data_IF_852145252431
#
_entry.id   IF_852145252431
#
_cell.length_a   1.000
_cell.length_b   1.000
_cell.length_c   1.000
_cell.angle_alpha   90.00
_cell.angle_beta   90.00
_cell.angle_gamma   90.00
#
_symmetry.space_group_name_H-M   'P 1'
#
loop_
_entity.id
_entity.type
_entity.pdbx_description
1 polymer ?
#
# COMPACT_ATOMS: atom_id res chain seq x y z
N UNK A 1 -0.73 25.20 -24.46
CA UNK A 1 0.57 24.42 -23.75
C UNK A 1 -0.26 24.16 -22.56
N UNK A 2 0.41 23.22 -22.13
CA UNK A 2 -0.53 22.79 -20.99
C UNK A 2 0.04 23.49 -19.98
N UNK A 3 -0.46 24.44 -18.95
CA UNK A 3 0.09 25.27 -17.81
C UNK A 3 1.21 24.63 -17.00
N UNK A 4 2.31 25.00 -16.59
CA UNK A 4 3.38 24.46 -15.69
C UNK A 4 3.05 24.05 -14.35
N UNK A 5 3.27 23.10 -13.23
CA UNK A 5 2.72 22.66 -12.07
C UNK A 5 3.53 23.12 -11.21
N UNK A 6 3.21 23.69 -9.91
CA UNK A 6 4.37 24.55 -9.19
C UNK A 6 4.13 23.57 -8.02
N UNK A 7 5.43 23.54 -7.26
CA UNK A 7 5.13 22.41 -5.90
C UNK A 7 6.31 22.74 -5.32
N UNK A 8 5.78 22.62 -4.02
CA UNK A 8 7.63 22.32 -2.82
C UNK A 8 7.60 21.08 -2.89
N UNK A 9 6.30 19.94 -3.23
CA UNK A 9 7.20 18.53 -3.10
C UNK A 9 6.15 17.62 -4.40
N UNK A 10 6.90 17.41 -5.41
CA UNK A 10 6.11 16.18 -6.27
C UNK A 10 6.42 14.96 -5.80
N UNK A 11 5.08 14.36 -5.38
CA UNK A 11 5.51 12.80 -5.40
C UNK A 11 5.13 12.06 -6.58
N UNK A 12 5.99 10.66 -7.10
CA UNK A 12 5.76 10.23 -8.02
C UNK A 12 5.17 8.54 -7.25
N UNK A 13 3.65 8.35 -8.12
CA UNK A 13 3.09 7.70 -8.14
C UNK A 13 2.13 7.76 -6.07
N UNK A 14 1.15 6.80 -6.19
CA UNK A 14 0.28 6.68 -5.55
C UNK A 14 -0.38 5.68 -5.26
N UNK A 15 1.05 5.47 -4.85
CA UNK A 15 0.88 3.78 -3.92
C UNK A 15 1.11 4.11 -2.82
N UNK A 16 0.91 3.00 -1.89
CA UNK A 16 1.33 2.65 0.01
C UNK A 16 1.84 4.28 0.08
N UNK A 17 3.20 3.90 -0.22
CA UNK A 17 4.21 5.67 0.34
C UNK A 17 3.48 6.74 0.21
N UNK A 18 3.21 6.57 -1.37
CA UNK A 18 2.72 8.06 -1.94
C UNK A 18 1.28 8.38 -1.36
N UNK A 19 0.96 8.01 -1.25
CA UNK A 19 -1.07 8.05 -0.76
C UNK A 19 -0.07 8.68 0.86
N UNK A 20 0.52 8.07 1.69
CA UNK A 20 0.87 8.56 3.17
C UNK A 20 1.20 9.94 3.11
N UNK A 21 2.39 10.32 2.23
CA UNK A 21 2.97 11.12 2.07
C UNK A 21 2.57 12.06 1.82
N UNK A 22 1.49 12.04 0.49
CA UNK A 22 0.44 13.01 0.12
C UNK A 22 -0.41 13.45 0.88
N UNK A 23 -0.67 12.53 2.01
CA UNK A 23 -1.73 12.59 3.44
C UNK A 23 -0.83 13.82 4.50
N UNK A 24 0.07 13.39 4.59
CA UNK A 24 1.31 14.19 5.81
C UNK A 24 1.55 15.73 5.49
N UNK A 25 2.29 15.29 4.18
CA UNK A 25 3.06 16.88 3.98
C UNK A 25 1.65 17.71 3.37
N UNK A 26 0.60 17.47 3.52
CA UNK A 26 -0.45 19.02 2.95
C UNK A 26 -1.00 18.87 4.51
N UNK A 27 -0.95 18.21 5.87
CA UNK A 27 -1.91 17.76 6.63
C UNK A 27 -1.46 19.57 7.79
N UNK A 28 -0.60 20.39 7.67
CA UNK A 28 -0.60 21.69 8.01
C UNK A 28 -1.06 22.95 7.45
N UNK A 29 -0.97 22.05 5.68
CA UNK A 29 -1.46 23.25 5.06
C UNK A 29 -0.16 24.18 4.82
N UNK A 30 0.97 24.17 5.07
CA UNK A 30 1.75 25.14 4.45
C UNK A 30 2.90 24.61 3.55
N UNK A 31 2.87 23.63 2.98
CA UNK A 31 3.43 22.74 1.76
C UNK A 31 1.89 23.09 1.06
N UNK A 32 2.68 22.99 -1.02
CA UNK A 32 1.87 22.89 -1.75
C UNK A 32 2.44 21.56 -2.41
N UNK A 33 1.63 20.78 -2.83
CA UNK A 33 1.74 18.93 -2.40
C UNK A 33 1.41 18.69 -4.62
N UNK A 34 2.17 17.86 -5.14
CA UNK A 34 1.42 17.28 -6.59
C UNK A 34 1.59 15.72 -6.51
N UNK A 35 0.89 15.25 -6.28
CA UNK A 35 1.04 13.77 -6.52
C UNK A 35 0.75 13.25 -8.03
N UNK A 36 1.77 12.55 -8.45
CA UNK A 36 1.49 11.75 -9.87
C UNK A 36 1.20 10.31 -9.87
N UNK A 37 0.25 9.81 -10.30
CA UNK A 37 -0.11 8.63 -10.26
C UNK A 37 -0.77 8.35 -12.21
N UNK A 38 0.35 7.03 -12.75
CA UNK A 38 0.30 6.53 -14.27
C UNK A 38 -1.20 6.18 -14.69
N UNK A 39 -1.49 5.47 -13.08
CA UNK A 39 -3.31 4.88 -13.45
C UNK A 39 -4.35 5.86 -13.14
N UNK A 40 -5.46 5.33 -13.40
CA UNK A 40 -6.92 5.79 -12.70
C UNK A 40 -7.12 6.18 -11.22
N UNK A 41 -8.16 6.61 -11.25
CA UNK A 41 -9.13 6.35 -9.56
C UNK A 41 -9.66 5.31 -9.03
N UNK A 42 -9.61 4.63 -8.03
CA UNK A 42 -9.75 3.68 -7.89
C UNK A 42 -11.22 3.45 -7.46
N UNK A 43 -11.59 4.52 -6.77
CA UNK A 43 -13.65 4.74 -7.16
C UNK A 43 -14.12 4.80 -8.06
N UNK A 44 -15.21 3.54 -7.44
CA UNK A 44 -16.40 2.99 -9.46
C UNK A 44 -16.99 4.31 -10.09
N UNK A 45 -17.44 5.03 -9.48
CA UNK A 45 -18.39 6.20 -10.16
C UNK A 45 -17.16 7.39 -10.32
N UNK A 46 -15.94 7.78 -10.38
CA UNK A 46 -15.27 8.53 -11.19
C UNK A 46 -14.18 8.19 -11.96
N UNK A 47 -14.46 6.99 -12.53
CA UNK A 47 -13.87 6.03 -13.63
C UNK A 47 -14.51 5.15 -14.73
N UNK A 48 -15.44 5.54 -15.21
CA UNK A 48 -16.55 5.24 -15.84
C UNK A 48 -16.14 4.05 -16.83
N UNK A 49 -15.08 3.80 -17.73
CA UNK A 49 -13.99 2.53 -18.11
C UNK A 49 -13.86 1.46 -17.49
N UNK A 50 -13.97 2.15 -16.01
CA UNK A 50 -12.83 0.83 -14.97
C UNK A 50 -13.70 0.43 -14.16
N UNK A 51 -15.04 1.10 -14.12
CA UNK A 51 -16.46 0.87 -12.87
C UNK A 51 -16.08 -0.71 -12.43
N UNK A 52 -16.13 -1.88 -13.17
CA UNK A 52 -16.17 -3.13 -12.64
C UNK A 52 -14.49 -3.41 -11.95
N UNK A 53 -13.33 -2.85 -13.01
CA UNK A 53 -12.10 -3.32 -11.89
C UNK A 53 -12.31 -2.77 -10.57
N UNK A 54 -12.76 -1.23 -10.52
CA UNK A 54 -13.04 -0.15 -9.20
C UNK A 54 -14.01 -1.27 -7.95
N UNK A 55 -14.59 -1.79 -8.46
CA UNK A 55 -15.87 -2.48 -7.72
C UNK A 55 -14.97 -3.85 -7.44
N UNK A 56 -14.01 -4.59 -8.10
CA UNK A 56 -13.43 -5.52 -7.66
C UNK A 56 -11.85 -5.13 -7.00
N UNK A 57 -11.26 -4.15 -6.78
CA UNK A 57 -10.82 -3.41 -5.69
C UNK A 57 -10.72 -3.44 -4.86
N UNK A 58 -12.46 -2.46 -4.38
CA UNK A 58 -13.06 -2.63 -2.95
C UNK A 58 -13.66 -3.99 -2.40
N UNK A 59 -13.94 -4.91 -3.75
CA UNK A 59 -14.62 -6.30 -2.88
C UNK A 59 -12.91 -6.79 -2.44
N UNK A 60 -13.01 -7.73 -1.11
CA UNK A 60 -12.01 -8.28 -0.26
C UNK A 60 -11.73 -9.57 -1.86
N UNK A 61 -12.33 -10.71 -1.95
CA UNK A 61 -12.23 -11.43 -2.83
C UNK A 61 -11.94 -10.76 -4.41
N UNK A 62 -12.49 -9.58 -4.51
CA UNK A 62 -11.85 -9.26 -6.34
C UNK A 62 -10.32 -8.88 -6.45
N UNK A 63 -9.39 -9.03 -5.95
CA UNK A 63 -8.06 -9.45 -5.57
C UNK A 63 -7.42 -10.12 -6.92
N UNK A 64 -8.18 -11.45 -6.51
CA UNK A 64 -7.89 -12.24 -7.78
C UNK A 64 -8.77 -12.12 -9.34
N UNK A 65 -9.06 -10.90 -9.07
CA UNK A 65 -9.31 -10.27 -10.64
C UNK A 65 -8.38 -8.99 -11.04
N UNK A 66 -8.43 -8.55 -10.18
CA UNK A 66 -7.39 -7.20 -10.13
C UNK A 66 -5.97 -7.59 -10.62
N UNK A 67 -5.72 -8.80 -10.03
CA UNK A 67 -4.06 -9.70 -10.56
C UNK A 67 -4.04 -9.62 -12.10
N UNK A 68 -5.23 -9.76 -13.04
CA UNK A 68 -4.83 -9.67 -14.41
C UNK A 68 -5.64 -8.90 -14.88
N UNK A 69 -6.10 -7.69 -14.80
CA UNK A 69 -6.77 -6.73 -15.08
C UNK A 69 -5.52 -5.19 -15.69
N UNK A 70 -4.88 -5.31 -16.72
CA UNK A 70 -4.69 -4.51 -17.27
C UNK A 70 -4.94 -3.09 -17.14
N UNK A 71 -6.39 -2.72 -16.64
CA UNK A 71 -6.58 -1.49 -16.18
C UNK A 71 -6.11 -1.20 -15.24
N UNK A 72 -5.99 -1.76 -13.98
CA UNK A 72 -5.33 -1.15 -12.72
C UNK A 72 -4.48 -1.90 -12.55
N UNK A 73 -3.42 -2.89 -12.96
CA UNK A 73 -2.38 -3.54 -12.80
C UNK A 73 -1.40 -3.14 -13.99
N UNK A 74 0.02 -3.36 -14.05
CA UNK A 74 1.07 -2.58 -14.63
C UNK A 74 1.57 -4.64 -15.44
N UNK A 75 1.09 -5.67 -14.46
CA UNK A 75 1.35 -6.77 -15.28
C UNK A 75 2.60 -7.15 -16.08
N UNK A 76 3.41 -6.78 -14.50
CA UNK A 76 4.87 -7.31 -15.28
C UNK A 76 5.28 -8.36 -14.67
N UNK A 77 6.03 -9.02 -15.75
CA UNK A 77 6.80 -10.70 -15.15
C UNK A 77 8.28 -10.28 -15.18
N UNK A 78 8.84 -11.20 -14.49
CA UNK A 78 10.28 -11.57 -14.32
C UNK A 78 10.59 -12.18 -15.57
N UNK A 79 11.90 -11.71 -15.60
CA UNK A 79 12.71 -12.35 -16.09
C UNK A 79 12.94 -13.88 -16.01
N UNK A 80 13.06 -14.52 -16.93
CA UNK A 80 13.39 -16.80 -16.70
C UNK A 80 14.52 -16.47 -15.59
N UNK A 81 14.28 -17.26 -14.59
CA UNK A 81 15.15 -17.66 -13.27
C UNK A 81 15.55 -19.33 -13.29
N UNK A 82 16.67 -19.28 -13.73
CA UNK A 82 16.80 -20.85 -13.23
C UNK A 82 17.00 -21.96 -11.90
N UNK A 83 16.51 -20.81 -11.43
CA UNK A 83 16.54 -21.18 -9.92
C UNK A 83 14.82 -21.74 -9.66
N UNK A 84 14.28 -20.87 -10.28
CA UNK A 84 12.97 -21.11 -10.77
C UNK A 84 12.46 -22.00 -11.40
N UNK A 85 13.26 -23.25 -11.82
CA UNK A 85 12.81 -24.04 -13.40
C UNK A 85 12.51 -23.29 -14.28
N UNK A 86 13.83 -22.11 -14.87
CA UNK A 86 13.64 -21.78 -16.01
C UNK A 86 11.86 -21.02 -16.09
N UNK A 87 11.49 -20.41 -15.23
CA UNK A 87 10.27 -19.89 -15.49
C UNK A 87 10.10 -18.17 -15.18
N UNK A 88 9.12 -17.84 -15.88
CA UNK A 88 8.98 -16.26 -15.73
C UNK A 88 7.73 -16.49 -14.63
N UNK A 89 8.04 -15.24 -13.88
CA UNK A 89 6.66 -14.89 -12.41
C UNK A 89 5.86 -14.11 -12.80
N UNK A 90 4.75 -14.23 -12.81
CA UNK A 90 4.17 -12.78 -12.90
C UNK A 90 4.28 -11.85 -11.70
N UNK A 91 4.94 -10.63 -11.85
CA UNK A 91 4.96 -9.56 -11.01
C UNK A 91 4.14 -8.33 -10.41
N UNK A 92 2.58 -8.71 -10.03
CA UNK A 92 1.90 -7.49 -9.75
C UNK A 92 1.89 -6.15 -8.79
N UNK A 93 1.77 -5.03 -9.90
CA UNK A 93 1.92 -4.08 -9.62
C UNK A 93 0.87 -3.13 -9.67
N UNK A 94 -0.24 -2.25 -8.70
CA UNK A 94 -1.05 -1.59 -9.31
C UNK A 94 -0.74 -0.44 -9.79
N UNK A 95 -1.52 -0.03 -10.72
CA UNK A 95 -1.37 1.16 -11.30
C UNK A 95 -3.34 2.03 -11.32
N UNK A 96 -2.88 2.70 -10.33
CA UNK A 96 -4.87 2.78 -9.81
C UNK A 96 -3.83 3.73 -8.60
N UNK A 97 -4.90 4.68 -7.83
CA UNK A 97 -4.78 4.86 -6.44
C UNK A 97 -4.78 4.11 -5.62
N UNK A 98 -4.00 4.00 -4.52
CA UNK A 98 -3.62 3.44 -3.65
C UNK A 98 -2.36 2.02 -4.66
N UNK A 99 -1.99 2.14 -5.22
CA UNK A 99 -0.70 1.58 -6.08
C UNK A 99 -1.23 -0.46 -5.55
N UNK A 100 -0.37 -0.80 -5.28
CA UNK A 100 -0.24 -2.41 -4.84
C UNK A 100 -1.75 -2.87 -3.87
N UNK A 101 -1.34 -1.42 -2.95
CA UNK A 101 -2.63 -1.46 -1.66
C UNK A 101 -3.82 -1.89 -2.61
N UNK A 102 -3.94 -1.29 -3.39
CA UNK A 102 -5.47 -1.46 -3.76
C UNK A 102 -5.49 -2.98 -4.79
N UNK A 103 -4.78 -3.71 -4.84
CA UNK A 103 -5.01 -4.86 -5.98
C UNK A 103 -4.24 -6.10 -4.97
N UNK A 104 -3.53 -5.57 -3.84
CA UNK A 104 -2.81 -6.92 -2.96
C UNK A 104 -4.52 -8.13 -2.59
N UNK A 105 -4.08 -8.94 -1.90
CA UNK A 105 -4.63 -10.13 -0.98
C UNK A 105 -5.06 -9.57 0.42
N UNK A 106 -5.08 -7.81 0.94
CA UNK A 106 -5.02 -7.30 2.00
C UNK A 106 -4.85 -7.60 3.00
N UNK A 107 -3.41 -9.09 3.73
CA UNK A 107 -3.26 -9.74 4.43
C UNK A 107 -2.39 -8.47 5.28
N UNK A 108 -2.41 -8.24 6.70
CA UNK A 108 -1.37 -7.54 7.11
C UNK A 108 -0.58 -8.23 8.33
N UNK A 109 0.61 -7.89 7.85
CA UNK A 109 1.58 -8.52 8.18
C UNK A 109 2.51 -7.51 8.61
N UNK A 110 3.31 -7.52 9.53
CA UNK A 110 4.49 -6.57 9.63
C UNK A 110 6.17 -7.48 9.81
N UNK A 111 7.19 -6.93 9.90
CA UNK A 111 8.37 -7.61 9.86
C UNK A 111 8.25 -8.03 11.41
N UNK A 112 9.30 -8.67 11.66
CA UNK A 112 9.90 -8.82 12.68
C UNK A 112 10.62 -8.53 13.45
N UNK A 113 10.45 -8.21 15.26
CA UNK A 113 11.40 -6.85 15.74
C UNK A 113 13.13 -6.97 14.91
N UNK A 114 13.22 -8.77 15.16
CA UNK A 114 15.07 -8.51 14.60
C UNK A 114 15.00 -8.66 13.08
N UNK A 115 14.17 -8.60 12.43
CA UNK A 115 14.41 -7.56 11.11
C UNK A 115 14.70 -6.44 10.92
N UNK A 116 13.87 -5.48 12.08
CA UNK A 116 14.35 -4.01 11.51
C UNK A 116 15.81 -3.67 12.63
N UNK A 117 16.18 -4.86 13.22
CA UNK A 117 17.47 -4.32 14.60
C UNK A 117 18.22 -5.10 13.61
N UNK A 118 18.32 -5.53 12.83
CA UNK A 118 19.22 -5.81 11.55
C UNK A 118 19.61 -4.63 10.86
N UNK A 119 18.57 -3.76 10.07
CA UNK A 119 18.18 -3.23 9.58
C UNK A 119 19.51 -2.01 10.08
N UNK A 120 19.37 -1.43 11.77
CA UNK A 120 19.61 -0.20 12.09
C UNK A 120 21.01 -0.74 12.53
N UNK A 121 21.86 -2.17 12.76
CA UNK A 121 22.67 -3.00 12.61
C UNK A 121 24.26 -2.72 11.41
N UNK A 122 23.33 -3.01 10.26
CA UNK A 122 23.91 -2.80 9.16
C UNK A 122 23.94 -1.19 8.59
N UNK A 123 23.66 -0.13 9.56
CA UNK A 123 23.79 1.09 9.50
C UNK A 123 22.15 2.13 8.93
N UNK A 124 21.27 1.42 9.12
CA UNK A 124 20.10 2.38 9.11
C UNK A 124 20.16 2.55 10.29
N UNK A 125 20.01 3.73 10.72
CA UNK A 125 19.93 4.49 11.89
C UNK A 125 18.64 5.14 11.44
N UNK A 126 17.70 4.84 12.90
CA UNK A 126 16.31 5.08 13.17
C UNK A 126 15.30 4.29 12.66
N UNK A 127 15.58 2.87 12.09
CA UNK A 127 15.60 1.84 11.44
C UNK A 127 15.29 0.20 12.66
N UNK A 128 15.63 0.84 13.92
CA UNK A 128 15.15 -0.17 14.83
C UNK A 128 13.92 -0.56 15.14
N UNK A 129 13.46 -1.62 15.63
CA UNK A 129 12.18 -1.74 16.14
C UNK A 129 11.47 -0.81 17.42
N UNK A 130 11.96 -0.87 17.66
CA UNK A 130 11.45 0.43 18.93
C UNK A 130 11.31 1.69 18.31
N UNK A 131 12.33 2.02 17.23
CA UNK A 131 12.26 3.45 16.47
C UNK A 131 11.35 3.27 15.74
N UNK A 132 11.28 2.49 15.03
CA UNK A 132 9.65 2.26 13.72
C UNK A 132 8.21 1.86 14.54
N UNK A 133 8.42 1.12 15.50
CA UNK A 133 6.97 0.48 16.07
C UNK A 133 6.70 1.98 16.70
N UNK A 134 6.58 3.18 16.87
CA UNK A 134 5.50 4.06 17.13
C UNK A 134 5.17 4.49 15.73
N UNK A 135 5.32 4.55 14.73
CA UNK A 135 5.08 4.82 13.20
C UNK A 135 4.35 3.43 13.20
N UNK A 136 4.27 2.92 13.19
CA UNK A 136 3.52 1.71 12.95
C UNK A 136 2.18 1.72 14.08
N UNK A 137 2.09 2.19 14.84
CA UNK A 137 1.05 2.59 15.65
C UNK A 137 0.23 4.08 15.59
N UNK A 138 0.91 4.41 15.13
CA UNK A 138 0.12 5.87 14.62
C UNK A 138 -0.63 6.02 13.43
N UNK A 139 0.34 4.53 12.13
CA UNK A 139 -0.73 4.62 11.28
C UNK A 139 -1.98 3.50 11.79
N UNK A 140 -2.22 2.77 11.93
CA UNK A 140 -2.70 1.40 12.40
C UNK A 140 -4.31 2.12 13.13
N UNK A 141 -5.64 1.48 13.19
CA UNK A 141 -6.58 1.27 13.65
C UNK A 141 -7.11 0.00 14.10
N UNK A 142 -6.39 -0.74 14.96
CA UNK A 142 -6.73 -1.84 15.27
C UNK A 142 -8.48 -2.24 15.82
N UNK A 143 -8.92 -3.25 15.46
CA UNK A 143 -10.41 -3.28 15.87
C UNK A 143 -10.33 -3.68 16.98
N UNK A 144 -9.24 -4.77 17.32
CA UNK A 144 -9.07 -5.32 18.73
C UNK A 144 -8.81 -4.28 19.73
N UNK A 145 -8.46 -3.55 19.63
CA UNK A 145 -8.04 -2.46 20.39
C UNK A 145 -6.67 -2.29 20.89
N UNK A 146 -6.09 -1.32 21.32
CA UNK A 146 -4.57 -1.11 21.95
C UNK A 146 -4.20 -2.44 22.77
N UNK A 147 -3.15 -2.56 22.07
CA UNK A 147 -2.22 -3.20 22.88
C UNK A 147 -0.64 -2.46 22.79
N UNK A 148 0.52 -3.06 23.65
CA UNK A 148 2.34 -2.28 23.36
C UNK A 148 2.39 -2.36 21.80
N UNK A 149 1.87 -3.16 21.32
CA UNK A 149 2.08 -2.98 19.67
C UNK A 149 1.07 -2.44 18.80
N UNK A 150 0.11 -2.25 18.87
CA UNK A 150 -0.99 -1.87 18.35
C UNK A 150 -1.44 -0.34 18.83
N UNK A 151 -2.28 -0.14 17.86
CA UNK A 151 -2.55 1.89 17.75
C UNK A 151 -3.75 1.48 17.72
N UNK A 152 -4.52 2.74 18.10
CA UNK A 152 -6.25 2.79 17.45
C UNK A 152 -6.10 4.00 17.26
N UNK A 153 -7.40 4.66 16.12
CA UNK A 153 -7.65 6.04 15.59
C UNK A 153 -6.69 6.21 14.44
N UNK A 154 -5.14 5.32 14.18
CA UNK A 154 -4.77 6.02 13.06
C UNK A 154 -5.77 5.84 12.19
N UNK A 155 -5.35 6.34 10.98
CA UNK A 155 -6.19 5.76 9.41
C UNK A 155 -5.71 4.41 8.86
N UNK A 156 -5.27 3.60 8.96
CA UNK A 156 -5.43 2.53 8.05
C UNK A 156 -6.21 0.61 9.38
N UNK A 157 -7.16 0.82 8.44
CA UNK A 157 -7.97 0.29 9.70
C UNK A 157 -7.47 -1.12 9.26
N UNK A 158 -7.29 -1.88 10.44
CA UNK A 158 -6.60 -3.28 10.86
C UNK A 158 -7.86 -4.50 11.58
N UNK A 159 -8.63 -5.50 10.49
CA UNK A 159 -9.81 -6.25 10.97
C UNK A 159 -9.36 -7.42 11.60
N UNK A 160 -10.27 -8.51 11.65
CA UNK A 160 -10.26 -9.98 11.55
C UNK A 160 -10.73 -10.39 10.42
N UNK A 161 -10.56 -11.29 10.19
CA UNK A 161 -11.49 -12.14 8.78
C UNK A 161 -12.87 -12.29 9.75
N UNK A 162 -13.73 -11.88 9.29
CA UNK A 162 -15.55 -12.39 9.80
C UNK A 162 -15.45 -13.81 9.75
N UNK A 163 -15.28 -14.33 8.62
CA UNK A 163 -15.60 -15.98 8.75
C UNK A 163 -14.47 -16.72 8.62
N UNK A 164 -13.95 -18.31 9.85
CA UNK A 164 -13.26 -18.82 9.62
C UNK A 164 -13.37 -20.28 9.11
N UNK A 165 -12.60 -20.33 7.83
CA UNK A 165 -12.89 -21.44 6.99
C UNK A 165 -12.77 -22.79 7.87
N UNK A 166 -13.41 -23.85 7.35
CA UNK A 166 -13.48 -25.03 8.18
C UNK A 166 -11.43 -25.79 8.08
N UNK A 167 -11.70 -25.78 7.00
CA UNK A 167 -10.17 -26.18 6.43
C UNK A 167 -8.91 -25.68 6.85
N UNK A 168 -9.27 -24.12 7.08
CA UNK A 168 -7.82 -23.46 7.27
C UNK A 168 -8.06 -23.61 9.10
N UNK A 169 -9.00 -23.90 9.63
CA UNK A 169 -8.81 -24.06 11.14
C UNK A 169 -8.68 -25.72 11.43
N UNK A 170 -8.55 -26.75 10.94
CA UNK A 170 -7.83 -27.43 10.59
C UNK A 170 -6.59 -27.44 10.03
N UNK A 171 -6.14 -27.11 9.37
CA UNK A 171 -5.26 -26.42 9.63
C UNK A 171 -4.23 -26.25 10.52
N UNK A 172 -4.51 -25.13 11.23
CA UNK A 172 -4.28 -24.46 12.03
C UNK A 172 -4.35 -25.71 13.57
N UNK A 173 -5.25 -26.81 13.87
CA UNK A 173 -5.05 -27.95 14.54
C UNK A 173 -3.76 -28.89 14.58
N UNK A 174 -3.68 -29.24 13.27
CA UNK A 174 -2.97 -29.91 12.38
C UNK A 174 -1.10 -29.16 13.00
N UNK A 175 -0.99 -27.76 12.43
CA UNK A 175 0.00 -27.15 13.22
C UNK A 175 0.49 -27.41 14.23
N UNK A 176 -0.35 -27.05 15.83
CA UNK A 176 -0.38 -27.54 16.51
C UNK A 176 0.13 -28.88 17.13
N UNK A 177 -0.78 -29.66 16.80
CA UNK A 177 -0.26 -30.97 16.61
C UNK A 177 1.33 -31.06 16.09
N UNK A 178 1.67 -31.00 14.99
CA UNK A 178 2.87 -30.64 14.91
C UNK A 178 4.13 -29.93 15.46
N UNK A 179 3.34 -29.17 16.66
CA UNK A 179 4.27 -28.78 17.98
C UNK A 179 4.90 -27.31 17.34
N UNK A 180 3.74 -26.74 16.18
CA UNK A 180 3.90 -25.32 15.79
C UNK A 180 3.21 -24.59 16.71
N UNK A 181 3.60 -23.58 17.36
CA UNK A 181 2.39 -22.93 18.89
C UNK A 181 1.33 -21.90 17.49
N UNK A 182 0.16 -22.04 18.54
CA UNK A 182 -0.92 -21.57 18.09
C UNK A 182 -0.38 -19.65 18.38
N UNK A 183 -0.47 -18.82 17.84
CA UNK A 183 -0.24 -16.81 18.38
C UNK A 183 -1.22 -16.86 17.84
N UNK A 184 -2.07 -15.72 19.17
CA UNK A 184 -3.29 -14.73 18.45
C UNK A 184 -3.10 -13.66 17.25
N UNK A 185 -1.58 -13.49 17.72
CA UNK A 185 -0.88 -12.13 16.96
C UNK A 185 0.18 -12.37 16.25
N UNK A 186 0.50 -12.44 15.19
CA UNK A 186 1.64 -12.17 14.24
C UNK A 186 2.65 -10.76 14.62
N UNK A 187 1.99 -9.58 14.98
CA UNK A 187 2.21 -8.24 14.44
C UNK A 187 2.96 -7.95 16.09
N UNK A 188 2.76 -8.33 16.71
CA UNK A 188 3.32 -8.64 18.60
C UNK A 188 4.48 -8.22 18.38
N UNK A 189 5.76 -8.47 17.26
CA UNK A 189 7.23 -8.77 17.17
C UNK A 189 8.04 -10.40 16.94
N UNK A 190 6.55 -11.06 17.64
CA UNK A 190 7.25 -12.49 17.31
C UNK A 190 6.22 -13.38 16.33
N UNK A 191 6.98 -13.86 15.70
CA UNK A 191 6.03 -14.39 14.46
C UNK A 191 6.39 -15.89 14.06
N UNK A 192 6.75 -16.34 15.06
CA UNK A 192 7.10 -17.89 15.60
C UNK A 192 5.66 -18.70 16.04
N UNK A 193 4.90 -19.26 14.54
CA UNK A 193 3.87 -19.96 15.15
C UNK A 193 2.77 -20.18 13.96
N UNK A 194 1.33 -20.51 14.07
CA UNK A 194 0.41 -19.98 13.00
C UNK A 194 -0.69 -19.65 13.66
N UNK A 195 -1.20 -18.59 13.28
CA UNK A 195 -2.41 -18.40 12.96
C UNK A 195 -3.89 -17.85 12.12
N UNK A 196 -4.60 -16.86 12.33
CA UNK A 196 -5.51 -16.00 11.78
C UNK A 196 -4.90 -15.17 11.04
N UNK A 197 -4.69 -14.66 10.14
CA UNK A 197 -4.21 -13.38 9.75
C UNK A 197 -5.05 -12.26 9.84
N UNK A 198 -4.73 -11.24 10.21
CA UNK A 198 -5.45 -10.08 10.07
C UNK A 198 -5.46 -9.18 8.18
N UNK A 199 -6.43 -8.11 8.53
CA UNK A 199 -6.97 -7.79 6.95
C UNK A 199 -6.89 -6.65 6.87
N UNK A 200 -6.08 -5.62 6.25
CA UNK A 200 -6.81 -4.40 5.86
C UNK A 200 -8.32 -3.84 5.22
N UNK A 201 -8.85 -3.85 6.00
CA UNK A 201 -10.39 -3.57 5.85
C UNK A 201 -11.13 -3.15 6.85
N UNK A 202 -12.59 -2.32 6.41
CA UNK A 202 -13.27 -1.77 6.71
C UNK A 202 -14.65 -1.79 6.44
N UNK A 203 -15.76 -2.53 7.45
CA UNK A 203 -17.13 -2.63 6.84
C UNK A 203 -17.51 -3.73 5.80
N UNK A 204 -16.33 -4.76 5.85
CA UNK A 204 -16.35 -5.72 4.72
C UNK A 204 -15.61 -5.09 3.20
N UNK A 205 -14.74 -4.11 3.43
CA UNK A 205 -14.69 -3.38 2.03
C UNK A 205 -12.88 -3.27 2.66
N UNK A 206 -12.29 -3.47 1.10
CA UNK A 206 -10.82 -3.60 1.03
C UNK A 206 -10.42 -1.51 1.80
N UNK A 207 -9.68 -1.80 2.51
CA UNK A 207 -9.09 -0.56 3.30
C UNK A 207 -7.55 0.15 2.91
N UNK A 208 -7.76 0.26 1.53
CA UNK A 208 -5.95 0.38 0.98
C UNK A 208 -5.80 2.14 1.37
N UNK A 209 -4.42 1.83 0.51
CA UNK A 209 -3.62 3.27 1.01
C UNK A 209 -4.17 3.96 0.75
N UNK A 210 -5.33 4.58 0.00
CA UNK A 210 -6.03 5.53 -1.33
C UNK A 210 -7.29 5.76 0.18
N UNK A 211 -7.58 4.71 0.23
CA UNK A 211 -8.96 5.37 1.25
C UNK A 211 -8.31 5.61 2.48
N UNK A 212 -7.55 5.00 2.97
CA UNK A 212 -6.67 5.05 4.54
C UNK A 212 -6.49 7.09 4.73
N UNK A 213 -5.76 7.16 3.54
CA UNK A 213 -4.90 8.57 3.64
C UNK A 213 -5.27 9.48 2.37
N UNK A 214 -5.32 8.70 1.30
CA UNK A 214 -5.91 9.82 -0.06
C UNK A 214 -6.84 10.62 -0.05
N UNK A 215 -7.97 9.77 0.27
CA UNK A 215 -9.30 10.39 -0.28
C UNK A 215 -9.65 11.04 0.73
N UNK A 216 -9.40 11.16 2.11
CA UNK A 216 -9.84 11.85 3.17
C UNK A 216 -9.10 14.06 3.11
N UNK A 217 -7.72 13.26 2.08
CA UNK A 217 -7.13 14.56 1.64
C UNK A 217 -7.46 15.11 0.29
N UNK A 218 -7.77 14.56 -0.76
CA UNK A 218 -8.10 15.19 -1.62
C UNK A 218 -8.26 16.40 -1.82
N UNK A 219 -9.76 16.87 -0.84
CA UNK A 219 -9.94 18.27 -1.03
C UNK A 219 -9.20 19.64 -0.66
N UNK A 220 -8.10 19.07 0.12
CA UNK A 220 -7.15 20.02 0.29
C UNK A 220 -6.75 21.00 -0.44
N UNK A 221 -7.00 22.41 -0.11
CA UNK A 221 -6.46 23.27 -1.18
C UNK A 221 -5.20 23.36 -1.85
N UNK A 222 -4.10 22.70 -1.04
CA UNK A 222 -2.53 22.79 -1.22
C UNK A 222 -2.24 20.89 -1.57
N UNK A 223 -3.48 20.04 -1.95
CA UNK A 223 -2.88 18.87 -2.66
C UNK A 223 -3.72 18.60 -3.84
N UNK A 224 -2.87 18.70 -5.53
CA UNK A 224 -3.16 18.54 -6.38
C UNK A 224 -2.66 17.13 -6.94
N UNK A 225 -3.46 16.30 -7.71
CA UNK A 225 -3.58 14.93 -7.84
C UNK A 225 -3.83 14.72 -8.76
N UNK A 226 -2.76 14.63 -10.04
CA UNK A 226 -2.76 14.27 -11.77
C UNK A 226 -2.92 13.09 -11.92
N UNK A 227 -3.75 11.85 -12.59
CA UNK A 227 -3.96 10.67 -12.99
C UNK A 227 -3.52 10.69 -14.54
N UNK A 228 -3.26 9.38 -14.57
CA UNK A 228 -2.89 9.23 -15.75
C UNK A 228 -1.63 9.57 -16.22
N UNK A 229 -0.73 10.33 -15.60
CA UNK A 229 0.39 11.31 -14.97
C UNK A 229 1.63 10.22 -14.99
N UNK A 230 1.94 9.41 -15.95
CA UNK A 230 3.49 8.59 -16.52
C UNK A 230 4.18 9.58 -16.36
N UNK A 231 5.21 9.47 -15.46
CA UNK A 231 6.37 10.31 -14.81
C UNK A 231 7.57 10.06 -16.07
N UNK A 232 8.45 10.36 -16.73
CA UNK A 232 9.10 9.50 -17.47
C UNK A 232 10.46 9.83 -17.23
N UNK A 233 10.91 11.31 -16.59
CA UNK A 233 12.20 12.19 -16.21
C UNK A 233 12.07 12.51 -14.79
N UNK A 234 13.40 12.62 -14.41
CA UNK A 234 13.81 13.69 -13.30
C UNK A 234 14.20 14.61 -13.76
N UNK A 235 14.04 15.91 -13.68
CA UNK A 235 14.84 17.32 -13.87
C UNK A 235 15.69 17.36 -13.63
N UNK A 236 17.19 17.52 -13.12
CA UNK A 236 17.95 17.51 -12.32
C UNK A 236 19.05 18.90 -12.80
N UNK A 237 19.18 19.85 -11.84
CA UNK A 237 20.29 20.35 -12.04
C UNK A 237 21.86 20.11 -11.15
N UNK A 238 22.48 20.08 -11.67
CA UNK A 238 23.93 18.89 -11.41
C UNK A 238 23.18 17.46 -10.39
N UNK A 239 23.13 17.97 -9.29
CA UNK A 239 23.01 16.58 -8.06
C UNK A 239 21.15 16.91 -7.84
N UNK A 240 21.12 17.97 -7.92
CA UNK A 240 19.27 18.48 -7.43
C UNK A 240 18.59 18.56 -8.20
N UNK A 241 17.13 17.94 -7.87
CA UNK A 241 16.09 17.53 -9.08
C UNK A 241 15.61 18.88 -8.63
N UNK A 242 15.12 19.45 -9.64
CA UNK A 242 14.45 20.78 -10.11
C UNK A 242 12.98 20.42 -10.57
N UNK A 243 12.54 19.62 -11.27
CA UNK A 243 11.34 19.47 -11.45
C UNK A 243 11.38 17.49 -12.41
N UNK A 244 9.88 17.62 -12.48
CA UNK A 244 9.43 16.46 -13.04
C UNK A 244 8.91 16.28 -15.19
N UNK A 245 9.27 15.07 -15.56
CA UNK A 245 8.53 15.70 -16.77
C UNK A 245 7.65 14.64 -16.95
N UNK A 246 6.32 14.44 -17.33
CA UNK A 246 5.57 13.37 -17.47
C UNK A 246 5.08 13.09 -18.69
N UNK A 247 4.03 12.46 -18.78
CA UNK A 247 3.10 12.32 -20.42
C UNK A 247 1.64 11.75 -19.55
N UNK A 248 0.78 12.89 -20.31
CA UNK A 248 -0.85 12.94 -19.91
C UNK A 248 -1.29 13.28 -21.07
N UNK A 249 -2.22 12.78 -21.46
CA UNK A 249 -3.52 12.32 -22.42
C UNK A 249 -2.66 12.39 -23.93
N UNK A 250 -1.26 11.96 -23.66
CA UNK A 250 -0.48 11.84 -24.77
C UNK A 250 0.53 13.16 -25.39
N UNK A 251 0.06 14.25 -24.00
CA UNK A 251 0.95 15.64 -23.97
C UNK A 251 2.21 14.75 -22.78
N UNK A 252 3.37 16.34 -23.45
CA UNK A 252 4.39 15.77 -22.53
C UNK A 252 4.35 17.43 -21.47
N UNK A 253 4.63 17.05 -20.49
CA UNK A 253 3.96 18.26 -19.21
C UNK A 253 5.29 18.06 -18.49
#
# INVERSE_FOLDING_TARGET
MAADLYADYVIVGAGSAGCVLAARLTESGTHKVVLLEAGGDDRPLKEPGQIWSNLMIHTPIGFGKTLNDPKVNWLYETEVDPGTGNRPHKWPKGKVLGGSSSINGLLYVRGQSADYDNWAQMGARGWSWDEVLPYFKKAQNQERGPIDTHGVGGPLNVADFPEKHLVSAALIEACQEAGIPYREDLNNGNQEGCTWFQMTAKNGKRHSAAVAYLHPAMNRPNLQVELRAMTTKILCDGKKPVGIEFMQNGEKR
#
